data_IF_070191902973
#
_entry.id   IF_070191902973
#
_cell.length_a   1.000
_cell.length_b   1.000
_cell.length_c   1.000
_cell.angle_alpha   90.00
_cell.angle_beta   90.00
_cell.angle_gamma   90.00
#
_symmetry.space_group_name_H-M   'P 1'
#
loop_
_entity.id
_entity.type
_entity.pdbx_description
1 polymer ?
#
# COMPACT_ATOMS: atom_id res chain seq x y z
N UNK A 1 3.74 1.12 -4.04
CA UNK A 1 4.06 0.82 -5.15
C UNK A 1 4.38 -0.88 -5.24
N UNK A 2 3.83 -1.70 -6.08
CA UNK A 2 4.34 -3.64 -6.08
C UNK A 2 5.89 -2.89 -7.21
N UNK A 3 6.21 -4.10 -7.29
CA UNK A 3 7.46 -4.23 -7.72
C UNK A 3 7.22 -4.93 -9.46
N UNK A 4 6.06 -5.25 -9.67
CA UNK A 4 5.19 -5.85 -10.75
C UNK A 4 5.00 -4.31 -11.58
N UNK A 5 4.45 -3.56 -11.19
CA UNK A 5 3.79 -2.51 -11.51
C UNK A 5 4.69 -1.47 -11.86
N UNK A 6 5.96 -1.78 -10.98
CA UNK A 6 6.99 -0.49 -11.51
C UNK A 6 7.92 -1.29 -12.35
N UNK A 7 7.81 -2.52 -12.87
CA UNK A 7 7.95 -3.12 -14.24
C UNK A 7 7.59 -2.83 -14.94
N UNK A 8 6.24 -3.02 -14.94
CA UNK A 8 5.20 -2.82 -16.49
C UNK A 8 5.78 -1.11 -16.75
N UNK A 9 5.73 -0.04 -15.66
CA UNK A 9 5.72 1.14 -15.69
C UNK A 9 7.08 1.50 -16.69
N UNK A 10 8.08 0.94 -16.43
CA UNK A 10 9.91 0.86 -16.80
C UNK A 10 9.49 -0.04 -18.29
N UNK A 11 9.23 -1.07 -18.51
CA UNK A 11 8.19 -1.07 -19.88
C UNK A 11 7.77 -0.45 -20.86
N UNK A 12 6.63 -0.17 -20.47
CA UNK A 12 5.96 1.17 -21.00
C UNK A 12 6.47 2.55 -21.24
N UNK A 13 7.84 2.73 -20.80
CA UNK A 13 8.60 3.86 -21.26
C UNK A 13 9.34 3.68 -22.12
N UNK A 14 10.08 2.00 -22.15
CA UNK A 14 11.20 1.91 -22.72
C UNK A 14 10.14 1.69 -23.93
N UNK A 15 8.99 0.75 -24.43
CA UNK A 15 8.06 0.63 -25.62
C UNK A 15 7.99 2.10 -26.45
N UNK A 16 8.22 3.63 -25.51
CA UNK A 16 7.59 4.44 -25.75
C UNK A 16 6.31 4.80 -25.75
N UNK A 17 5.71 3.94 -25.27
CA UNK A 17 3.80 3.96 -25.08
C UNK A 17 3.79 4.65 -23.36
N UNK A 18 4.69 4.99 -22.61
CA UNK A 18 4.43 6.05 -21.36
C UNK A 18 6.29 7.06 -21.59
N UNK A 19 5.52 8.60 -21.73
CA UNK A 19 6.26 9.57 -21.48
C UNK A 19 6.83 8.96 -19.82
N UNK A 20 8.16 10.12 -20.08
CA UNK A 20 9.12 9.92 -18.55
C UNK A 20 8.29 10.66 -17.61
N UNK A 21 7.62 11.71 -18.23
CA UNK A 21 6.76 12.59 -17.04
C UNK A 21 5.49 12.19 -16.60
N UNK A 22 5.07 11.13 -17.20
CA UNK A 22 3.56 10.53 -17.01
C UNK A 22 4.04 9.49 -16.15
N UNK A 23 5.19 8.68 -16.28
CA UNK A 23 6.06 7.58 -15.38
C UNK A 23 6.08 8.28 -13.68
N UNK A 24 6.90 9.28 -14.33
CA UNK A 24 7.19 10.13 -12.53
C UNK A 24 5.89 10.67 -12.21
N UNK A 25 4.78 11.33 -12.43
CA UNK A 25 3.13 11.24 -12.33
C UNK A 25 3.11 10.07 -11.26
N UNK A 26 3.19 8.70 -12.09
CA UNK A 26 2.69 7.75 -11.68
C UNK A 26 3.18 7.24 -10.31
N UNK A 27 4.55 7.68 -10.21
CA UNK A 27 5.52 7.30 -8.74
C UNK A 27 4.96 8.45 -7.89
N UNK A 28 4.66 9.30 -8.11
CA UNK A 28 4.49 10.97 -7.20
C UNK A 28 3.53 10.66 -6.03
N UNK A 29 2.85 9.05 -6.16
CA UNK A 29 1.99 8.97 -4.88
C UNK A 29 3.71 8.68 -3.04
N UNK A 30 3.01 9.55 -2.34
CA UNK A 30 3.64 9.57 -1.25
C UNK A 30 4.13 7.83 -1.15
N UNK A 31 5.82 7.79 0.19
CA UNK A 31 5.26 6.12 0.07
C UNK A 31 4.51 5.88 0.86
N UNK A 32 4.21 6.49 1.69
CA UNK A 32 3.22 6.06 2.66
C UNK A 32 1.83 6.95 2.49
N UNK A 33 0.51 6.45 3.53
CA UNK A 33 -0.76 7.10 3.23
C UNK A 33 -0.62 7.93 4.96
N UNK A 34 -1.09 9.03 5.24
CA UNK A 34 -1.14 9.01 6.52
C UNK A 34 -2.62 9.62 7.21
N UNK A 35 -3.29 9.05 7.54
CA UNK A 35 -4.44 9.00 8.20
C UNK A 35 -4.81 10.11 9.46
N UNK A 36 -3.58 10.70 9.90
CA UNK A 36 -3.58 11.50 11.72
C UNK A 36 -3.67 9.59 12.78
N UNK A 37 -4.37 9.28 12.58
CA UNK A 37 -4.15 7.96 13.82
C UNK A 37 -2.91 6.76 13.09
N UNK A 38 -2.73 6.88 11.79
CA UNK A 38 -1.46 6.15 11.71
C UNK A 38 -1.17 6.44 10.42
N UNK A 39 0.06 6.15 9.76
CA UNK A 39 1.22 6.30 8.94
C UNK A 39 1.66 4.70 8.00
N UNK A 40 0.60 4.58 7.06
CA UNK A 40 1.11 3.61 6.33
C UNK A 40 2.05 2.98 5.32
N UNK A 41 3.18 2.67 5.67
CA UNK A 41 4.23 2.39 4.24
C UNK A 41 3.46 1.90 3.50
N UNK A 42 3.68 1.85 2.47
CA UNK A 42 2.97 1.63 1.21
C UNK A 42 4.28 1.26 0.52
N UNK A 43 5.53 1.69 0.91
CA UNK A 43 6.48 1.36 -0.35
C UNK A 43 7.37 0.31 0.43
N UNK A 44 6.90 -0.82 1.55
CA UNK A 44 7.80 -1.64 2.49
C UNK A 44 7.74 -2.78 1.31
N UNK A 45 6.57 -3.29 0.76
CA UNK A 45 6.61 -4.28 0.40
C UNK A 45 7.68 -4.18 -0.80
N UNK A 46 7.92 -3.15 -1.26
CA UNK A 46 9.15 -3.08 -2.11
C UNK A 46 10.45 -3.00 -1.37
N UNK A 47 10.54 -2.90 -0.60
CA UNK A 47 12.10 -2.56 0.65
C UNK A 47 12.38 -3.80 0.88
N UNK A 48 11.32 -4.61 1.13
CA UNK A 48 11.63 -5.74 1.87
C UNK A 48 10.95 -7.07 1.61
N UNK A 49 10.67 -7.15 0.58
CA UNK A 49 9.29 -8.26 -0.08
C UNK A 49 8.20 -8.87 0.78
N UNK A 50 7.90 -7.99 1.43
CA UNK A 50 6.58 -8.22 2.26
C UNK A 50 5.79 -7.08 2.99
N UNK A 51 4.30 -6.89 2.32
CA UNK A 51 3.39 -5.62 3.22
C UNK A 51 3.75 -5.15 4.28
N UNK A 52 3.22 -3.73 4.76
CA UNK A 52 2.55 -3.34 6.13
C UNK A 52 2.16 -4.48 6.25
N UNK A 53 1.93 -4.84 8.09
CA UNK A 53 1.29 -5.54 9.07
C UNK A 53 0.63 -4.38 9.73
N UNK A 54 -0.70 -4.69 9.81
CA UNK A 54 -1.62 -3.71 10.62
C UNK A 54 -2.05 -4.56 12.05
N UNK A 55 -0.85 -3.39 12.95
CA UNK A 55 -1.56 -4.06 14.34
C UNK A 55 -2.87 -2.92 14.92
N UNK A 56 -4.18 -4.06 15.12
CA UNK A 56 -5.30 -3.78 15.07
C UNK A 56 -5.55 -3.24 16.72
N UNK A 57 -4.38 -3.97 17.81
CA UNK A 57 -4.36 -3.57 19.15
C UNK A 57 -4.62 -2.18 19.33
N UNK A 58 -5.53 -1.26 20.24
CA UNK A 58 -5.78 0.15 20.12
C UNK A 58 -6.11 0.94 19.23
N UNK A 59 -6.19 0.51 17.99
CA UNK A 59 -7.27 1.27 17.39
C UNK A 59 -9.20 0.86 17.58
N UNK A 60 -9.70 1.31 16.54
CA UNK A 60 -11.05 1.59 16.40
C UNK A 60 -11.27 0.54 15.80
N UNK A 61 -12.28 0.06 15.71
CA UNK A 61 -12.97 -0.83 14.71
C UNK A 61 -13.05 -0.33 12.99
N UNK A 62 -13.60 1.09 12.96
CA UNK A 62 -13.33 2.02 11.61
C UNK A 62 -11.95 2.39 11.25
N UNK A 63 -11.08 2.08 12.59
CA UNK A 63 -9.83 2.83 11.92
C UNK A 63 -9.09 1.50 11.49
N UNK A 64 -9.08 0.21 11.89
CA UNK A 64 -8.66 -0.96 11.36
C UNK A 64 -9.53 -1.35 10.39
N UNK A 65 -10.40 -1.38 9.81
CA UNK A 65 -11.38 -2.02 8.54
C UNK A 65 -10.44 -0.75 7.78
N UNK A 66 -10.26 0.70 7.73
CA UNK A 66 -9.93 1.44 6.69
C UNK A 66 -8.34 1.51 6.19
N UNK A 67 -7.46 0.61 7.60
CA UNK A 67 -6.41 0.54 7.20
C UNK A 67 -6.33 -0.70 6.16
N UNK A 68 -6.95 -1.55 6.67
CA UNK A 68 -7.05 -3.01 5.70
C UNK A 68 -7.13 -2.63 4.26
N UNK A 69 -8.82 -1.93 3.98
CA UNK A 69 -8.66 -2.03 2.58
C UNK A 69 -7.84 -0.64 1.87
N UNK A 70 -7.34 0.18 2.73
CA UNK A 70 -6.12 1.05 2.19
C UNK A 70 -5.08 0.01 1.31
N UNK A 71 -4.45 -0.88 2.36
CA UNK A 71 -3.87 -1.72 1.91
C UNK A 71 -4.08 -2.25 1.17
N UNK A 72 -5.02 -3.18 1.23
CA UNK A 72 -5.55 -4.13 -0.23
C UNK A 72 -5.49 -3.30 -1.55
N UNK A 73 -5.66 -2.01 -1.81
CA UNK A 73 -5.86 -1.26 -2.74
C UNK A 73 -4.58 -1.57 -3.21
N UNK A 74 -3.56 -1.15 -2.34
CA UNK A 74 -1.69 -1.26 -2.82
C UNK A 74 -1.39 -2.32 -2.99
N UNK A 75 -1.43 -3.23 -2.38
CA UNK A 75 -1.08 -5.08 -2.06
C UNK A 75 -1.65 -6.15 -2.57
N UNK A 76 -1.48 -7.01 -3.04
CA UNK A 76 -2.15 -8.25 -3.13
C UNK A 76 -2.46 -8.95 -1.90
N UNK A 77 -1.64 -8.91 -1.18
CA UNK A 77 -2.01 -10.12 0.35
C UNK A 77 -2.04 -8.33 1.58
N UNK A 78 -2.66 -9.00 2.50
CA UNK A 78 -3.00 -7.83 4.05
C UNK A 78 -2.79 -8.78 4.93
N UNK A 79 -1.81 -8.89 6.26
CA UNK A 79 -2.24 -9.50 7.38
C UNK A 79 -2.52 -8.35 8.54
N UNK A 80 -3.52 -8.52 9.43
CA UNK A 80 -4.01 -7.97 10.42
C UNK A 80 -3.91 -8.94 11.58
N UNK A 81 -3.46 -8.23 12.81
CA UNK A 81 -2.98 -8.95 13.58
C UNK A 81 -3.38 -8.54 14.95
N UNK A 82 -3.91 -9.04 15.84
CA UNK A 82 -4.35 -9.26 17.44
C UNK A 82 -5.57 -7.96 16.90
N UNK A 83 -6.46 -8.32 16.10
CA UNK A 83 -8.06 -8.07 15.43
C UNK A 83 -8.85 -8.54 17.08
N UNK A 84 -9.90 -7.62 17.52
CA UNK A 84 -10.67 -7.98 18.32
C UNK A 84 -11.99 -8.53 17.87
N UNK A 85 -12.46 -9.42 18.57
CA UNK A 85 -13.59 -10.41 17.64
C UNK A 85 -14.41 -9.29 17.01
N UNK A 86 -15.17 -8.28 17.74
CA UNK A 86 -15.82 -7.39 16.88
C UNK A 86 -15.43 -6.18 15.79
N UNK A 87 -13.84 -6.89 15.59
CA UNK A 87 -13.36 -6.57 14.02
C UNK A 87 -13.54 -7.50 12.71
N UNK A 88 -13.80 -8.82 13.45
CA UNK A 88 -13.00 -9.98 12.53
C UNK A 88 -14.51 -10.69 12.12
N UNK A 89 -15.54 -10.60 12.16
CA UNK A 89 -17.37 -10.08 11.74
C UNK A 89 -17.13 -9.70 10.33
#
# INVERSE_FOLDING_TARGET
MDGKRLKRLLEGVKSGDLSVEQALQSMRTLPYDDFGYAKLDLHRGIRTGFPEVVFCQGKTCEQAVEIVKRLAGHHAKVLATRVAPEVAE
#
